data_IF_815772887902
#
_entry.id   IF_815772887902
#
_cell.length_a   1.000
_cell.length_b   1.000
_cell.length_c   1.000
_cell.angle_alpha   90.00
_cell.angle_beta   90.00
_cell.angle_gamma   90.00
#
_symmetry.space_group_name_H-M   'P 1'
#
loop_
_entity.id
_entity.type
_entity.pdbx_description
1 polymer ?
#
# COMPACT_ATOMS: atom_id res chain seq x y z
N UNK A 1 -27.17 -14.16 33.54
CA UNK A 1 -26.78 -13.03 32.86
C UNK A 1 -27.42 -13.43 31.24
N UNK A 2 -28.24 -12.37 30.49
CA UNK A 2 -28.21 -12.72 29.50
C UNK A 2 -27.96 -10.71 28.23
N UNK A 3 -27.06 -11.41 27.26
CA UNK A 3 -26.48 -10.23 26.72
C UNK A 3 -27.53 -9.63 25.62
N UNK A 4 -27.94 -7.92 25.88
CA UNK A 4 -28.78 -7.90 24.79
C UNK A 4 -28.61 -7.09 23.82
N UNK A 5 -28.35 -7.43 22.44
CA UNK A 5 -27.90 -6.98 21.29
C UNK A 5 -27.95 -5.41 21.36
N UNK A 6 -27.16 -4.39 20.71
CA UNK A 6 -26.82 -3.44 20.20
C UNK A 6 -27.49 -3.11 18.62
N UNK A 7 -28.87 -2.45 18.72
CA UNK A 7 -28.60 -1.96 17.20
C UNK A 7 -27.91 -1.37 16.50
N UNK A 8 -27.69 -1.92 15.26
CA UNK A 8 -26.87 -1.48 14.28
C UNK A 8 -27.88 0.15 13.54
N UNK A 9 -27.06 1.05 14.01
CA UNK A 9 -28.24 2.27 12.47
C UNK A 9 -27.44 2.64 11.94
N UNK A 10 -26.01 2.68 11.30
CA UNK A 10 -24.97 2.33 10.10
C UNK A 10 -24.16 1.31 10.14
N UNK A 11 -24.42 0.89 8.42
CA UNK A 11 -23.59 -0.28 8.57
C UNK A 11 -21.92 0.47 7.94
N UNK A 12 -21.01 -0.20 8.25
CA UNK A 12 -19.46 0.14 7.88
C UNK A 12 -19.10 -1.58 7.38
N UNK A 13 -18.08 -1.13 6.07
CA UNK A 13 -17.75 -2.28 5.45
C UNK A 13 -16.18 -1.86 5.32
N UNK A 14 -15.05 -2.69 5.21
CA UNK A 14 -13.86 -2.83 5.02
C UNK A 14 -13.74 -3.83 4.17
N UNK A 15 -13.39 -2.95 3.09
CA UNK A 15 -12.74 -3.69 1.53
C UNK A 15 -11.53 -3.75 1.54
N UNK A 16 -10.82 -5.11 0.98
CA UNK A 16 -9.22 -4.68 0.84
C UNK A 16 -8.76 -5.44 -0.16
N UNK A 17 -7.87 -4.94 -0.83
CA UNK A 17 -7.08 -6.11 -2.00
C UNK A 17 -6.61 -5.56 -3.63
N UNK A 18 -6.82 -5.54 -4.65
CA UNK A 18 -6.40 -5.40 -5.88
C UNK A 18 -7.60 -4.48 -6.22
N UNK A 19 -7.94 -4.00 -7.04
CA UNK A 19 -9.37 -2.76 -7.44
C UNK A 19 -10.72 -3.80 -8.39
N UNK A 20 -9.53 -5.14 -9.12
CA UNK A 20 -10.81 -5.96 -9.50
C UNK A 20 -11.29 -6.89 -8.38
N UNK A 21 -10.58 -7.34 -7.50
CA UNK A 21 -11.32 -7.76 -6.29
C UNK A 21 -12.33 -7.35 -5.41
N UNK A 22 -11.67 -5.32 -5.34
CA UNK A 22 -12.61 -4.78 -4.71
C UNK A 22 -14.08 -4.06 -4.93
N UNK A 23 -13.86 -4.06 -6.86
CA UNK A 23 -15.17 -4.16 -7.90
C UNK A 23 -15.80 -5.44 -7.46
N UNK A 24 -15.45 -6.53 -7.38
CA UNK A 24 -16.66 -7.91 -7.23
C UNK A 24 -16.97 -8.01 -5.85
N UNK A 25 -16.29 -7.48 -4.75
CA UNK A 25 -16.74 -6.99 -3.08
C UNK A 25 -18.03 -5.97 -3.84
N UNK A 26 -18.17 -4.63 -4.58
CA UNK A 26 -18.80 -4.18 -4.43
C UNK A 26 -20.06 -4.89 -4.83
N UNK A 27 -19.74 -5.42 -6.23
CA UNK A 27 -21.41 -6.42 -6.55
C UNK A 27 -21.84 -6.98 -5.59
N UNK A 28 -21.16 -7.75 -4.84
CA UNK A 28 -21.60 -8.68 -3.67
C UNK A 28 -22.56 -7.93 -2.69
N UNK A 29 -21.94 -6.88 -2.22
CA UNK A 29 -22.58 -5.76 -1.60
C UNK A 29 -23.98 -5.20 -2.00
N UNK A 30 -23.86 -4.89 -3.25
CA UNK A 30 -24.78 -4.40 -3.80
C UNK A 30 -26.22 -5.35 -3.81
N UNK A 31 -25.62 -6.48 -4.56
CA UNK A 31 -26.77 -7.81 -4.20
C UNK A 31 -27.25 -8.02 -3.12
N UNK A 32 -26.37 -7.76 -2.07
CA UNK A 32 -26.80 -8.42 -0.75
C UNK A 32 -27.87 -7.16 0.04
N UNK A 33 -27.54 -6.09 -0.27
CA UNK A 33 -28.17 -4.80 0.28
C UNK A 33 -29.14 -3.89 -0.78
N UNK A 34 -29.30 -4.70 -1.54
CA UNK A 34 -29.91 -3.90 -2.83
C UNK A 34 -31.54 -3.30 -1.77
N UNK A 35 -32.04 -3.93 -1.09
CA UNK A 35 -33.57 -3.39 -0.72
C UNK A 35 -33.05 -2.48 0.40
N UNK A 36 -31.95 -2.38 0.74
CA UNK A 36 -31.55 -1.50 2.03
C UNK A 36 -31.69 0.31 1.41
N UNK A 37 -32.26 0.44 2.17
CA UNK A 37 -32.77 2.35 1.89
C UNK A 37 -31.27 3.25 2.97
N UNK A 38 -31.04 2.40 3.20
CA UNK A 38 -29.80 2.99 4.53
C UNK A 38 -28.11 3.12 3.54
N UNK A 39 -27.21 3.73 3.09
CA UNK A 39 -25.94 4.11 3.02
C UNK A 39 -24.95 3.13 3.54
N UNK A 40 -23.82 3.01 2.82
CA UNK A 40 -23.18 1.75 3.00
C UNK A 40 -21.40 2.55 3.81
N UNK A 41 -21.09 2.71 4.60
CA UNK A 41 -20.18 3.28 4.30
C UNK A 41 -19.00 2.67 4.77
N UNK A 42 -17.71 2.86 3.42
CA UNK A 42 -17.03 2.45 3.26
C UNK A 42 -15.56 2.29 3.68
N UNK A 43 -14.60 1.60 3.91
CA UNK A 43 -13.35 1.86 4.11
C UNK A 43 -12.36 1.14 2.98
N UNK A 44 -11.87 1.24 2.40
CA UNK A 44 -11.36 0.50 1.13
C UNK A 44 -9.79 0.68 1.39
N UNK A 45 -9.18 -0.48 1.13
CA UNK A 45 -7.70 -0.66 0.98
C UNK A 45 -7.22 -1.24 0.10
N UNK A 46 -7.09 -0.30 -1.04
CA UNK A 46 -6.02 -0.62 -1.99
C UNK A 46 -4.67 -1.36 -2.27
N UNK A 47 -4.26 -2.43 -2.64
CA UNK A 47 -3.00 -3.15 -3.45
C UNK A 47 -1.97 -2.36 -3.86
N UNK A 48 -0.65 -1.99 -3.30
CA UNK A 48 0.30 -1.35 -3.21
C UNK A 48 0.25 -1.29 -5.00
N UNK A 49 0.35 -1.88 -5.53
CA UNK A 49 0.45 -2.25 -7.05
C UNK A 49 -0.26 -1.82 -7.99
N UNK A 50 -1.85 -1.39 -7.10
CA UNK A 50 -2.85 -1.01 -8.67
C UNK A 50 -3.11 0.58 -7.67
N UNK A 51 -2.39 1.06 -6.79
CA UNK A 51 -2.60 2.77 -6.47
C UNK A 51 -1.82 3.28 -6.91
N UNK A 52 -2.29 3.82 -7.67
CA UNK A 52 -2.11 4.93 -9.14
C UNK A 52 -2.68 6.29 -8.78
N UNK A 53 -2.12 7.25 -9.39
CA UNK A 53 -2.68 8.83 -9.19
C UNK A 53 -4.32 9.14 -9.24
N UNK A 54 -4.44 8.11 -10.71
CA UNK A 54 -6.44 7.88 -10.76
C UNK A 54 -7.32 6.71 -9.82
N UNK A 55 -6.68 6.37 -8.97
CA UNK A 55 -7.17 5.48 -8.01
C UNK A 55 -8.77 5.94 -7.65
N UNK A 56 -8.28 7.43 -7.07
CA UNK A 56 -9.89 8.32 -6.72
C UNK A 56 -11.03 8.19 -7.85
N UNK A 57 -10.26 8.34 -8.76
CA UNK A 57 -11.55 8.71 -10.26
C UNK A 57 -12.31 7.22 -10.29
N UNK A 58 -11.37 6.23 -10.33
CA UNK A 58 -11.82 5.14 -10.54
C UNK A 58 -12.62 4.62 -9.38
N UNK A 59 -12.36 4.82 -7.93
CA UNK A 59 -13.31 4.39 -7.08
C UNK A 59 -14.48 4.99 -7.12
N UNK A 60 -14.58 6.20 -7.18
CA UNK A 60 -15.81 7.18 -7.51
C UNK A 60 -16.55 6.39 -8.82
N UNK A 61 -15.93 5.91 -9.99
CA UNK A 61 -16.68 5.62 -10.79
C UNK A 61 -17.42 3.58 -10.19
N UNK A 62 -17.02 3.18 -9.85
CA UNK A 62 -17.14 2.04 -9.19
C UNK A 62 -18.05 1.64 -7.96
N UNK A 63 -18.29 3.29 -7.31
CA UNK A 63 -19.17 3.64 -6.03
C UNK A 63 -19.87 4.65 -6.77
N UNK A 64 -20.77 4.48 -7.98
CA UNK A 64 -21.46 5.67 -8.55
C UNK A 64 -23.12 5.38 -7.98
N UNK A 65 -23.05 4.45 -6.90
CA UNK A 65 -24.48 4.06 -6.43
C UNK A 65 -24.60 4.60 -5.21
N UNK A 66 -25.98 4.88 -4.96
CA UNK A 66 -26.77 5.54 -3.81
C UNK A 66 -26.27 4.85 -2.56
N UNK A 67 -25.88 3.67 -3.26
CA UNK A 67 -25.67 2.54 -1.57
C UNK A 67 -24.31 2.75 -0.72
N UNK A 68 -23.69 3.39 -1.63
CA UNK A 68 -22.17 3.10 -1.24
C UNK A 68 -21.76 4.72 -0.60
N UNK A 69 -20.82 5.15 0.38
CA UNK A 69 -20.34 6.16 0.69
C UNK A 69 -19.21 5.72 0.85
N UNK A 70 -18.00 6.61 0.57
CA UNK A 70 -16.28 6.15 0.66
C UNK A 70 -16.10 7.32 1.47
N UNK A 71 -15.74 6.48 2.75
CA UNK A 71 -15.41 7.40 4.31
C UNK A 71 -13.72 7.34 4.48
N UNK A 72 -12.98 6.64 3.37
CA UNK A 72 -11.75 6.03 3.71
C UNK A 72 -10.86 5.21 2.44
N UNK A 73 -10.27 5.93 1.55
CA UNK A 73 -9.33 5.17 0.65
C UNK A 73 -7.85 5.17 1.17
N UNK A 74 -7.13 4.15 1.34
CA UNK A 74 -6.02 4.04 2.08
C UNK A 74 -5.27 3.18 0.84
N UNK A 75 -4.15 3.44 0.66
CA UNK A 75 -2.98 2.32 0.41
C UNK A 75 -2.72 1.15 1.07
N UNK A 76 -2.78 0.24 0.90
CA UNK A 76 -2.23 -1.21 1.70
C UNK A 76 -1.13 -1.06 2.04
N UNK A 77 -0.77 -0.89 3.10
CA UNK A 77 0.94 -0.67 3.98
C UNK A 77 1.04 -2.32 3.93
N UNK A 78 1.64 -3.16 3.03
CA UNK A 78 2.60 -4.31 3.22
C UNK A 78 3.65 -3.82 4.41
N UNK A 79 3.89 -2.71 4.62
CA UNK A 79 5.23 -2.49 5.70
C UNK A 79 5.04 -2.22 7.04
N UNK A 80 3.81 -2.65 7.92
CA UNK A 80 3.24 -1.98 9.57
C UNK A 80 3.94 -3.73 9.65
N UNK A 81 4.25 -4.95 9.14
CA UNK A 81 4.98 -6.44 10.10
C UNK A 81 6.22 -5.89 9.60
N UNK A 82 6.82 -5.46 8.52
CA UNK A 82 8.52 -4.91 8.45
C UNK A 82 8.73 -4.19 9.61
N UNK A 83 8.24 -2.91 9.57
CA UNK A 83 8.45 -1.99 10.76
C UNK A 83 8.99 -2.24 12.53
N UNK A 84 7.86 -3.24 12.54
CA UNK A 84 7.62 -4.29 13.79
C UNK A 84 9.11 -5.04 14.24
N UNK A 85 9.96 -5.22 12.86
CA UNK A 85 11.60 -5.31 13.38
C UNK A 85 12.52 -4.40 13.51
N UNK A 86 12.08 -3.99 12.91
CA UNK A 86 13.17 -2.59 12.96
C UNK A 86 13.17 -1.36 13.71
N UNK A 87 12.30 -1.18 15.33
CA UNK A 87 12.19 -1.03 16.33
C UNK A 87 13.87 -0.37 16.45
N UNK A 88 14.44 -0.94 16.58
CA UNK A 88 16.30 -0.51 17.00
C UNK A 88 17.42 0.17 16.11
N UNK A 89 16.72 0.68 15.13
CA UNK A 89 18.01 1.37 14.55
C UNK A 89 17.72 2.37 13.43
N UNK A 90 17.97 3.62 14.29
CA UNK A 90 17.60 4.94 13.50
C UNK A 90 18.20 5.33 12.44
N UNK A 91 17.69 5.60 11.23
CA UNK A 91 18.12 6.06 9.79
C UNK A 91 19.90 7.04 10.03
N UNK A 92 19.78 7.41 11.13
CA UNK A 92 21.44 7.79 11.47
C UNK A 92 22.59 7.13 11.39
N UNK A 93 22.49 5.61 11.72
CA UNK A 93 23.55 4.88 11.58
C UNK A 93 24.07 4.01 10.40
N UNK A 94 22.76 4.19 8.92
CA UNK A 94 23.26 3.53 8.11
C UNK A 94 24.17 3.96 7.33
N UNK A 95 24.87 3.42 6.42
CA UNK A 95 25.62 4.20 5.41
C UNK A 95 24.67 3.76 4.19
N UNK A 96 25.08 4.43 3.08
CA UNK A 96 24.28 4.72 1.69
C UNK A 96 24.14 3.20 1.30
N UNK A 97 25.48 2.59 1.64
CA UNK A 97 25.72 0.82 1.13
C UNK A 97 24.76 0.09 1.60
N UNK A 98 24.29 0.27 3.16
CA UNK A 98 23.61 -0.43 4.07
C UNK A 98 22.17 -0.09 3.51
N UNK A 99 21.68 0.76 3.34
CA UNK A 99 20.03 1.55 2.92
C UNK A 99 20.25 0.54 0.99
N UNK A 100 21.07 0.60 0.39
CA UNK A 100 21.42 -0.10 -1.06
C UNK A 100 21.64 -1.68 -0.89
N UNK A 101 22.03 -2.43 -0.22
CA UNK A 101 21.62 -3.86 0.63
C UNK A 101 20.62 -4.17 1.06
N UNK A 102 19.92 -3.83 2.02
CA UNK A 102 18.23 -3.83 2.09
C UNK A 102 17.61 -3.66 0.99
N UNK A 103 17.64 -2.64 -0.02
CA UNK A 103 16.84 -2.68 -1.04
C UNK A 103 17.27 -3.43 -2.08
N UNK A 104 18.36 -4.30 -2.19
CA UNK A 104 18.53 -5.50 -3.07
C UNK A 104 17.96 -6.22 -2.55
N UNK A 105 17.79 -6.98 -1.44
CA UNK A 105 17.38 -8.10 -0.58
C UNK A 105 15.67 -7.96 -0.60
N UNK A 106 15.16 -6.53 -0.99
CA UNK A 106 13.88 -6.98 -1.43
C UNK A 106 13.20 -7.05 -2.44
N UNK A 107 14.27 -6.86 -3.81
CA UNK A 107 13.74 -7.17 -5.12
C UNK A 107 14.28 -8.64 -5.40
N UNK A 108 13.53 -9.62 -5.81
CA UNK A 108 13.77 -10.53 -6.38
C UNK A 108 14.31 -10.33 -8.11
N UNK A 109 15.36 -10.88 -8.22
CA UNK A 109 16.57 -10.67 -9.46
C UNK A 109 16.13 -12.44 -10.56
N UNK A 110 15.95 -11.93 -12.04
CA UNK A 110 15.55 -13.51 -12.40
C UNK A 110 16.96 -13.74 -12.92
N UNK A 111 18.44 -12.55 -12.57
CA UNK A 111 19.70 -13.75 -12.05
C UNK A 111 20.16 -12.78 -11.28
N UNK A 112 21.13 -13.40 -10.93
CA UNK A 112 22.70 -13.52 -9.75
C UNK A 112 23.59 -12.33 -10.72
N UNK A 113 23.58 -12.37 -12.31
CA UNK A 113 24.53 -11.33 -12.83
C UNK A 113 23.83 -10.29 -12.55
N UNK A 114 22.50 -9.83 -12.91
CA UNK A 114 21.83 -8.77 -12.76
C UNK A 114 21.73 -8.18 -11.30
N UNK A 115 22.22 -8.88 -10.73
CA UNK A 115 22.61 -8.20 -8.63
C UNK A 115 23.71 -8.01 -8.83
N UNK A 116 24.29 -8.48 -9.43
CA UNK A 116 26.29 -7.92 -9.31
C UNK A 116 26.33 -6.96 -9.93
N UNK A 117 25.76 -7.23 -11.57
CA UNK A 117 25.81 -5.31 -12.37
C UNK A 117 25.16 -4.99 -11.61
N UNK A 118 24.28 -4.76 -11.14
CA UNK A 118 23.43 -3.42 -9.96
C UNK A 118 24.64 -2.98 -9.33
N UNK A 119 24.91 -4.10 -8.35
CA UNK A 119 26.04 -4.03 -7.09
C UNK A 119 26.93 -2.79 -7.99
N UNK A 120 27.60 -3.39 -8.69
CA UNK A 120 28.96 -2.56 -9.75
C UNK A 120 28.46 -1.22 -9.91
N UNK A 121 27.56 -0.77 -10.65
CA UNK A 121 26.95 0.35 -11.21
C UNK A 121 27.23 1.42 -10.23
N UNK A 122 26.05 0.61 -8.78
CA UNK A 122 25.71 1.57 -7.80
C UNK A 122 27.43 2.28 -6.77
N UNK A 123 27.93 1.46 -6.46
CA UNK A 123 29.34 1.72 -6.10
C UNK A 123 30.41 2.91 -6.84
N UNK A 124 30.22 2.43 -8.33
CA UNK A 124 30.66 3.41 -9.11
C UNK A 124 30.04 4.73 -8.98
N UNK A 125 28.52 5.18 -9.09
CA UNK A 125 27.57 6.04 -8.95
C UNK A 125 28.21 6.91 -7.64
N UNK A 126 28.35 5.91 -6.63
CA UNK A 126 28.61 6.81 -5.38
C UNK A 126 30.28 7.09 -5.22
N UNK A 127 30.95 6.66 -5.57
CA UNK A 127 32.02 7.10 -5.59
C UNK A 127 32.42 7.97 -6.64
N UNK A 128 31.76 8.68 -7.77
CA UNK A 128 31.75 9.82 -8.81
C UNK A 128 30.79 10.89 -8.07
N UNK A 129 29.96 10.53 -7.57
CA UNK A 129 29.22 11.69 -6.60
C UNK A 129 30.21 12.26 -5.54
N UNK A 130 30.96 11.54 -4.93
CA UNK A 130 31.90 11.45 -3.72
C UNK A 130 33.22 12.66 -3.97
N UNK A 131 33.58 12.31 -5.56
CA UNK A 131 34.66 13.12 -5.74
C UNK A 131 33.82 14.55 -6.21
N UNK A 132 33.18 14.22 -7.14
CA UNK A 132 32.32 15.69 -7.29
C UNK A 132 32.09 16.31 -6.12
N UNK A 133 31.66 15.98 -4.65
CA UNK A 133 31.55 16.96 -3.61
C UNK A 133 32.88 17.23 -3.14
N UNK A 134 33.82 16.35 -3.45
CA UNK A 134 35.11 16.78 -2.71
C UNK A 134 35.78 17.98 -3.99
N UNK A 135 35.56 17.57 -5.16
CA UNK A 135 36.12 18.43 -6.01
C UNK A 135 34.98 20.26 -6.07
N UNK A 136 34.40 19.87 -5.27
CA UNK A 136 33.62 21.79 -5.17
C UNK A 136 33.60 22.14 -3.88
N UNK A 137 34.24 21.65 -2.95
CA UNK A 137 34.83 22.36 -1.78
C UNK A 137 36.12 22.87 -1.78
#
# INVERSE_FOLDING_TARGET
MTLLPIPEFQLLRTLSGSLQEIATQLEKLATQYNEMDTTIWLDIEVSTQDYLSDIQTRIQELTQSPLFEVIVLRRARKQRQALMQNEKETLTELTVYDVFERRLAQHQFETEEDKTRLTTLFKQAVEMAEQEDNNAR
#
